data_IF_555582589986
#
_entry.id   IF_555582589986
#
_cell.length_a   1.000
_cell.length_b   1.000
_cell.length_c   1.000
_cell.angle_alpha   90.00
_cell.angle_beta   90.00
_cell.angle_gamma   90.00
#
_symmetry.space_group_name_H-M   'P 1'
#
loop_
_entity.id
_entity.type
_entity.pdbx_description
1 polymer ?
#
# COMPACT_ATOMS: atom_id res chain seq x y z
N UNK A 1 -41.85 4.88 -6.97
CA UNK A 1 -41.55 6.22 -6.45
C UNK A 1 -41.61 5.92 -4.62
N UNK A 2 -40.35 5.97 -4.18
CA UNK A 2 -39.75 6.04 -2.63
C UNK A 2 -38.34 6.31 -2.55
N UNK A 3 -38.52 8.43 -2.67
CA UNK A 3 -37.50 8.47 -2.57
C UNK A 3 -36.76 8.39 -0.76
N UNK A 4 -35.39 8.28 -1.63
CA UNK A 4 -34.58 8.01 -0.14
C UNK A 4 -33.86 8.91 -0.03
N UNK A 5 -34.42 9.39 1.42
CA UNK A 5 -34.06 10.39 1.86
C UNK A 5 -32.56 10.74 2.73
N UNK A 6 -31.96 11.86 1.76
CA UNK A 6 -31.00 12.37 2.07
C UNK A 6 -30.75 12.96 3.43
N UNK A 7 -30.65 11.46 4.52
CA UNK A 7 -30.03 12.06 5.87
C UNK A 7 -28.93 12.53 6.32
N UNK A 8 -29.45 14.35 7.10
CA UNK A 8 -28.41 15.14 7.51
C UNK A 8 -27.41 14.47 7.96
N UNK A 9 -26.19 15.35 7.99
CA UNK A 9 -24.63 15.64 8.75
C UNK A 9 -25.10 15.23 9.94
N UNK A 10 -24.43 13.28 10.45
CA UNK A 10 -23.71 13.37 11.98
C UNK A 10 -22.88 14.19 12.06
N UNK A 11 -22.35 15.26 12.78
CA UNK A 11 -21.15 15.76 13.47
C UNK A 11 -20.47 14.46 14.10
N UNK A 12 -19.30 14.44 14.11
CA UNK A 12 -18.53 13.68 14.85
C UNK A 12 -19.03 14.06 16.36
N UNK A 13 -19.68 13.21 16.97
CA UNK A 13 -19.61 12.86 18.38
C UNK A 13 -17.93 12.48 19.10
N UNK A 14 -17.44 13.53 19.58
CA UNK A 14 -16.34 13.09 20.38
C UNK A 14 -14.93 13.54 19.58
N UNK A 15 -14.07 14.91 20.05
CA UNK A 15 -12.62 15.43 19.30
C UNK A 15 -11.97 14.00 19.15
N UNK A 16 -11.59 13.89 18.55
CA UNK A 16 -10.41 12.87 17.79
C UNK A 16 -9.31 13.69 17.28
N UNK A 17 -8.46 12.74 18.27
CA UNK A 17 -7.37 13.48 18.31
C UNK A 17 -6.14 13.16 17.18
N UNK A 18 -5.43 14.23 16.76
CA UNK A 18 -4.92 13.46 15.39
C UNK A 18 -2.91 12.69 16.12
N UNK A 19 -3.11 11.46 15.56
CA UNK A 19 -2.23 10.12 16.24
C UNK A 19 -1.04 10.83 15.98
N UNK A 20 -0.71 12.08 14.92
CA UNK A 20 0.79 11.84 14.60
C UNK A 20 1.00 13.47 15.13
N UNK A 21 0.16 14.45 15.22
CA UNK A 21 0.48 15.83 16.05
C UNK A 21 -0.06 16.10 17.43
N UNK A 22 -1.21 15.36 17.32
CA UNK A 22 -1.70 15.17 19.06
C UNK A 22 -2.44 16.89 18.40
N UNK A 23 -2.78 17.23 17.33
CA UNK A 23 -3.79 18.01 16.99
C UNK A 23 -5.57 17.81 17.33
N UNK A 24 -6.48 18.18 18.29
CA UNK A 24 -7.45 18.05 18.01
C UNK A 24 -8.09 18.32 17.12
N UNK A 25 -9.79 17.57 16.62
CA UNK A 25 -10.57 18.00 15.47
C UNK A 25 -9.74 17.66 14.26
N UNK A 26 -10.22 16.40 13.85
CA UNK A 26 -9.59 15.62 12.64
C UNK A 26 -10.97 16.05 11.83
N UNK A 27 -11.27 16.51 10.34
CA UNK A 27 -12.09 16.89 10.08
C UNK A 27 -12.05 15.74 8.44
N UNK A 28 -13.74 14.76 8.51
CA UNK A 28 -13.89 13.83 7.53
C UNK A 28 -14.19 14.71 6.58
N UNK A 29 -13.83 14.13 5.30
CA UNK A 29 -14.22 14.59 3.43
C UNK A 29 -14.23 13.28 2.95
N UNK A 30 -14.13 11.93 3.36
CA UNK A 30 -14.42 11.18 2.67
C UNK A 30 -14.99 9.53 3.08
N UNK A 31 -15.64 8.81 2.61
CA UNK A 31 -16.66 7.55 2.92
C UNK A 31 -16.53 6.59 1.82
N UNK A 32 -16.39 5.56 2.31
CA UNK A 32 -16.87 4.23 2.31
C UNK A 32 -17.71 3.06 2.97
N UNK A 33 -18.53 2.48 2.33
CA UNK A 33 -19.14 1.62 3.22
C UNK A 33 -19.01 -0.09 2.34
N UNK A 34 -19.30 -0.98 3.51
CA UNK A 34 -19.02 -2.21 2.89
C UNK A 34 -18.01 -2.20 2.20
N UNK A 35 -17.24 -2.10 2.38
CA UNK A 35 -15.56 -2.81 1.72
C UNK A 35 -14.93 -3.75 2.49
N UNK A 36 -14.49 -4.63 2.05
CA UNK A 36 -13.68 -5.50 2.58
C UNK A 36 -12.84 -5.71 3.43
N UNK A 37 -12.59 -6.16 4.52
CA UNK A 37 -11.46 -5.75 5.85
C UNK A 37 -9.95 -5.79 5.43
N UNK A 38 -9.74 -7.09 4.43
CA UNK A 38 -8.53 -7.39 3.85
C UNK A 38 -8.75 -7.38 2.36
N UNK A 39 -7.93 -6.71 1.59
CA UNK A 39 -7.85 -6.92 0.33
C UNK A 39 -6.76 -7.84 -0.11
N UNK A 40 -5.99 -8.50 0.67
CA UNK A 40 -4.67 -9.24 -0.37
C UNK A 40 -4.64 -10.38 0.40
N UNK A 41 -5.86 -11.42 1.29
CA UNK A 41 -6.13 -12.65 1.66
C UNK A 41 -6.28 -13.28 0.42
N UNK A 42 -5.47 -14.66 0.44
CA UNK A 42 -6.15 -15.65 -0.46
C UNK A 42 -7.37 -16.76 -0.28
N UNK A 43 -8.49 -16.35 -1.08
CA UNK A 43 -9.50 -16.88 -0.44
C UNK A 43 -9.50 -18.53 -1.27
N UNK A 44 -9.49 -19.68 -1.17
CA UNK A 44 -9.49 -21.03 -1.68
C UNK A 44 -10.81 -21.19 -2.73
N UNK A 45 -11.84 -20.42 -2.59
CA UNK A 45 -13.25 -21.07 -2.85
C UNK A 45 -14.02 -19.55 -3.37
N UNK A 46 -14.94 -19.64 -4.08
CA UNK A 46 -15.53 -18.61 -4.24
C UNK A 46 -16.71 -17.71 -3.39
N UNK A 47 -16.95 -18.98 -2.75
CA UNK A 47 -18.09 -18.74 -1.04
C UNK A 47 -17.30 -18.30 0.10
N UNK A 48 -15.86 -19.08 0.41
CA UNK A 48 -15.16 -17.81 1.07
C UNK A 48 -14.66 -16.16 0.89
N UNK A 49 -14.74 -16.33 -0.78
CA UNK A 49 -14.61 -15.11 -0.92
C UNK A 49 -15.66 -13.94 -0.68
N UNK A 50 -17.07 -14.42 -1.24
CA UNK A 50 -18.03 -14.13 -1.00
C UNK A 50 -18.32 -13.35 0.44
N UNK A 51 -17.63 -14.50 1.59
CA UNK A 51 -17.86 -14.38 3.11
C UNK A 51 -17.26 -13.54 3.79
N UNK A 52 -16.27 -12.90 3.01
CA UNK A 52 -15.32 -11.98 3.70
C UNK A 52 -15.25 -11.20 4.71
N UNK A 53 -14.43 -10.90 5.63
CA UNK A 53 -15.10 -9.64 7.04
C UNK A 53 -15.31 -8.33 6.36
N UNK A 54 -16.64 -7.58 6.41
CA UNK A 54 -16.37 -5.88 5.63
C UNK A 54 -16.68 -4.63 6.87
N UNK A 55 -16.32 -3.89 6.56
CA UNK A 55 -16.12 -2.38 7.40
C UNK A 55 -16.25 -1.32 6.32
N UNK A 56 -16.62 -0.43 6.95
CA UNK A 56 -16.83 1.06 6.41
C UNK A 56 -15.73 1.74 6.65
N UNK A 57 -15.06 2.72 5.55
CA UNK A 57 -13.99 3.16 5.77
C UNK A 57 -14.44 4.98 5.73
N UNK A 58 -13.67 5.97 6.98
CA UNK A 58 -14.02 7.46 6.82
C UNK A 58 -12.97 8.06 7.04
N UNK A 59 -12.32 8.44 6.00
CA UNK A 59 -10.90 9.48 5.55
C UNK A 59 -11.30 10.84 6.41
N UNK A 60 -10.77 10.83 7.60
CA UNK A 60 -10.55 12.95 7.91
C UNK A 60 -9.01 13.37 7.98
N UNK A 61 -8.84 14.40 7.81
CA UNK A 61 -7.61 14.86 7.92
C UNK A 61 -7.42 15.76 8.82
N UNK A 62 -6.66 16.17 9.80
CA UNK A 62 -5.59 17.03 10.07
C UNK A 62 -5.20 18.42 9.58
N UNK A 63 -6.05 19.44 9.85
CA UNK A 63 -5.79 20.58 9.19
C UNK A 63 -4.39 21.46 9.92
N UNK A 64 -3.60 20.53 10.93
CA UNK A 64 -2.37 20.77 11.50
C UNK A 64 -1.45 20.49 10.87
N UNK A 65 -1.36 19.02 10.86
CA UNK A 65 0.15 18.75 10.02
C UNK A 65 -0.27 18.19 8.68
N UNK A 66 -1.61 17.83 8.04
CA UNK A 66 -1.96 17.37 7.07
C UNK A 66 -2.05 15.70 7.19
N UNK A 67 -1.89 15.29 8.21
CA UNK A 67 -2.22 13.84 8.40
C UNK A 67 -3.52 13.20 7.77
N UNK A 68 -4.02 12.01 7.29
CA UNK A 68 -4.83 11.32 6.43
C UNK A 68 -5.12 10.11 7.92
N UNK A 69 -6.46 10.21 8.12
CA UNK A 69 -6.71 8.43 8.67
C UNK A 69 -7.80 7.67 8.38
N UNK A 70 -8.19 6.52 8.45
CA UNK A 70 -9.32 5.99 8.72
C UNK A 70 -9.91 6.08 10.33
N UNK A 71 -10.75 6.87 10.43
CA UNK A 71 -11.53 7.71 11.65
C UNK A 71 -12.52 6.28 12.18
N UNK A 72 -12.87 5.18 11.37
CA UNK A 72 -13.77 3.82 11.34
C UNK A 72 -12.91 2.50 11.87
N UNK A 73 -11.24 2.86 11.43
CA UNK A 73 -10.35 1.78 11.99
C UNK A 73 -10.10 0.94 13.43
N UNK A 74 -10.57 -0.40 13.28
CA UNK A 74 -10.29 -1.20 14.57
C UNK A 74 -9.15 -2.15 14.22
N UNK A 75 -7.99 -1.96 14.90
CA UNK A 75 -7.28 -2.63 15.03
C UNK A 75 -7.09 -3.99 15.54
N UNK A 76 -8.31 -4.45 16.43
CA UNK A 76 -8.83 -5.51 16.95
C UNK A 76 -8.99 -6.51 15.86
N UNK A 77 -9.71 -6.24 14.41
CA UNK A 77 -9.80 -6.92 13.13
C UNK A 77 -9.03 -7.24 12.31
N UNK A 78 -7.90 -6.71 12.88
CA UNK A 78 -7.02 -6.84 11.56
C UNK A 78 -5.59 -7.80 12.23
N UNK A 79 -5.88 -9.25 11.69
CA UNK A 79 -4.28 -9.93 11.98
C UNK A 79 -3.99 -10.44 10.72
N UNK A 80 -2.40 -10.41 10.32
CA UNK A 80 -1.72 -10.85 9.53
C UNK A 80 -1.04 -12.00 9.65
N UNK A 81 -1.56 -13.04 8.89
CA UNK A 81 -1.47 -14.53 8.65
C UNK A 81 -0.34 -14.88 7.68
N UNK A 82 -0.06 -16.39 7.63
CA UNK A 82 0.63 -16.62 5.86
C UNK A 82 -1.03 -17.20 4.94
N UNK A 83 -1.64 -16.18 5.23
CA UNK A 83 -3.21 -16.33 4.06
C UNK A 83 -2.83 -14.98 3.59
N UNK A 84 -1.68 -13.52 3.92
CA UNK A 84 -1.79 -12.61 3.23
C UNK A 84 -0.68 -12.58 2.35
N UNK A 85 -0.92 -11.54 1.41
CA UNK A 85 -0.29 -12.05 -0.16
C UNK A 85 0.03 -10.65 -0.93
N UNK A 86 0.90 -10.23 -0.64
CA UNK A 86 0.96 -8.23 -1.38
C UNK A 86 2.56 -8.60 -1.43
N UNK A 87 2.90 -9.83 -2.28
CA UNK A 87 4.34 -9.75 -3.30
C UNK A 87 4.05 -8.98 -4.10
N UNK A 88 5.14 -7.53 -4.66
CA UNK A 88 5.47 -7.14 -6.05
C UNK A 88 6.11 -7.92 -6.83
N UNK A 89 7.46 -8.10 -6.34
CA UNK A 89 8.63 -8.58 -7.16
C UNK A 89 8.15 -9.77 -8.18
N UNK A 90 7.03 -9.97 -8.29
CA UNK A 90 6.80 -10.47 -9.89
C UNK A 90 7.01 -9.85 -11.01
N UNK A 91 6.53 -8.64 -10.50
CA UNK A 91 6.77 -7.69 -12.21
C UNK A 91 8.49 -7.22 -11.86
N UNK A 92 9.12 -7.51 -12.93
CA UNK A 92 10.56 -6.70 -14.03
C UNK A 92 10.52 -5.11 -12.99
N UNK A 93 9.30 -4.56 -13.40
CA UNK A 93 9.16 -2.86 -13.32
C UNK A 93 9.43 -2.66 -11.83
N UNK A 94 8.80 -3.42 -10.93
CA UNK A 94 8.81 -3.33 -9.81
C UNK A 94 10.45 -3.72 -9.23
N UNK A 95 11.02 -4.79 -9.83
CA UNK A 95 12.32 -5.14 -9.42
C UNK A 95 13.44 -4.60 -9.42
N UNK A 96 13.09 -3.87 -10.92
CA UNK A 96 13.95 -2.62 -11.49
C UNK A 96 14.24 -1.12 -10.08
N UNK A 97 12.69 -0.94 -10.01
CA UNK A 97 12.89 -0.08 -9.41
C UNK A 97 13.40 -0.26 -7.45
N UNK A 98 13.05 -1.46 -7.26
CA UNK A 98 13.39 -2.22 -5.97
C UNK A 98 15.20 -1.94 -6.02
N UNK A 99 16.09 -2.51 -6.92
CA UNK A 99 17.21 -2.68 -7.23
C UNK A 99 17.99 -1.29 -7.41
N UNK A 100 16.72 -0.25 -8.38
CA UNK A 100 17.82 1.18 -8.03
C UNK A 100 17.42 2.00 -6.52
N UNK A 101 16.45 1.60 -5.47
CA UNK A 101 16.28 1.76 -4.30
C UNK A 101 17.57 1.19 -3.82
N UNK A 102 17.38 -0.07 -3.38
CA UNK A 102 18.54 -0.38 -2.98
C UNK A 102 20.41 -0.24 -2.85
N UNK A 103 20.79 0.14 -4.11
CA UNK A 103 22.11 0.72 -4.50
C UNK A 103 21.87 2.14 -4.10
N UNK A 104 20.99 2.85 -4.19
CA UNK A 104 20.78 4.48 -3.85
C UNK A 104 21.13 4.23 -2.17
N UNK A 105 20.57 3.39 -1.69
CA UNK A 105 20.73 3.17 0.39
C UNK A 105 22.08 3.08 0.04
N UNK A 106 22.54 2.20 -0.39
CA UNK A 106 23.92 1.50 -0.19
C UNK A 106 25.24 2.52 -0.62
N UNK A 107 24.96 3.25 -1.63
CA UNK A 107 25.45 4.09 -2.31
C UNK A 107 25.56 5.72 -0.95
N UNK A 108 24.62 6.16 -0.81
CA UNK A 108 24.46 7.37 -0.18
C UNK A 108 25.17 7.62 1.09
N UNK A 109 24.43 6.43 1.76
CA UNK A 109 25.13 5.74 3.12
C UNK A 109 26.27 4.80 3.66
N UNK A 110 26.70 4.63 2.58
CA UNK A 110 27.89 3.00 2.64
C UNK A 110 27.69 2.36 3.42
N UNK A 111 26.21 1.74 2.91
CA UNK A 111 25.66 0.73 3.49
C UNK A 111 26.61 -1.37 2.93
N UNK A 112 27.57 -1.11 2.99
CA UNK A 112 28.47 -2.02 2.93
C UNK A 112 29.46 -3.20 4.16
N UNK A 113 29.01 -4.18 3.91
CA UNK A 113 29.45 -5.39 4.89
C UNK A 113 28.51 -4.96 6.32
N UNK A 114 27.72 -4.32 5.86
CA UNK A 114 26.84 -4.11 7.15
C UNK A 114 25.72 -4.62 7.69
N UNK A 115 25.43 -4.65 8.80
CA UNK A 115 24.07 -5.30 9.47
C UNK A 115 22.64 -4.57 8.97
N UNK A 116 21.91 -5.15 8.49
CA UNK A 116 20.16 -4.34 8.38
C UNK A 116 19.48 -4.65 8.90
N UNK A 117 18.74 -4.61 9.47
CA UNK A 117 16.87 -5.01 10.18
C UNK A 117 16.24 -4.23 8.85
N UNK A 118 15.27 -5.03 8.07
CA UNK A 118 13.94 -5.07 7.87
C UNK A 118 12.68 -5.82 8.52
N UNK A 119 12.25 -4.21 8.62
CA UNK A 119 10.64 -4.73 9.23
C UNK A 119 9.39 -4.59 8.56
N UNK A 120 8.55 -5.84 8.61
CA UNK A 120 7.58 -6.08 7.50
C UNK A 120 8.43 -6.41 6.30
N UNK A 121 8.94 -7.35 6.45
CA UNK A 121 10.02 -7.91 5.18
C UNK A 121 9.63 -8.78 4.30
N UNK A 122 8.29 -9.46 4.35
CA UNK A 122 7.63 -10.22 3.91
C UNK A 122 8.34 -11.80 3.70
N UNK A 123 8.77 -12.14 2.20
CA UNK A 123 9.67 -13.42 2.59
C UNK A 123 11.11 -12.91 2.34
N UNK A 124 11.03 -11.39 2.38
CA UNK A 124 12.60 -11.13 2.60
C UNK A 124 13.23 -10.22 0.79
N UNK A 125 12.44 -10.30 0.40
CA UNK A 125 12.74 -9.91 -0.86
C UNK A 125 14.20 -8.59 -0.82
N UNK A 126 13.48 -7.67 -0.48
CA UNK A 126 14.42 -6.15 -0.50
C UNK A 126 15.81 -6.41 0.78
N UNK A 127 15.67 -7.61 1.76
CA UNK A 127 17.01 -7.46 2.51
C UNK A 127 17.80 -8.36 1.83
N UNK A 128 17.40 -9.51 1.04
CA UNK A 128 18.08 -10.27 0.45
C UNK A 128 18.97 -9.49 -0.79
N UNK A 129 18.07 -8.60 -1.41
CA UNK A 129 18.35 -7.83 -2.73
C UNK A 129 19.93 -6.87 -1.54
N UNK A 130 19.53 -6.00 -0.25
CA UNK A 130 20.47 -5.63 -0.01
C UNK A 130 21.74 -6.49 0.83
N UNK A 131 21.27 -7.45 1.08
CA UNK A 131 22.25 -7.89 1.32
C UNK A 131 23.63 -8.75 0.24
N UNK A 132 22.94 -8.91 -0.91
CA UNK A 132 23.94 -9.32 -2.33
C UNK A 132 24.11 -8.20 -2.69
N UNK A 133 23.55 -7.09 -3.34
CA UNK A 133 24.22 -5.75 -3.67
C UNK A 133 25.37 -5.13 -2.87
N UNK A 134 25.44 -4.72 -1.18
CA UNK A 134 26.11 -4.70 -0.63
C UNK A 134 27.33 -5.52 0.56
N UNK A 135 27.25 -6.95 0.12
CA UNK A 135 27.57 -7.41 1.19
C UNK A 135 27.27 -7.35 2.68
N UNK A 136 25.97 -7.79 2.61
CA UNK A 136 25.43 -7.14 4.36
C UNK A 136 24.32 -8.36 5.04
N UNK A 137 25.11 -8.20 6.32
CA UNK A 137 24.01 -9.41 6.82
C UNK A 137 22.86 -8.50 7.06
N UNK A 138 21.51 -9.58 7.76
CA UNK A 138 20.63 -8.63 8.29
C UNK A 138 19.82 -9.91 8.58
N UNK A 139 18.70 -9.41 9.45
CA UNK A 139 17.40 -9.58 10.26
C UNK A 139 15.84 -9.03 9.64
N UNK A 140 15.24 -10.32 9.05
CA UNK A 140 13.63 -9.28 8.68
C UNK A 140 12.99 -9.98 9.42
N UNK A 141 11.89 -9.07 10.25
CA UNK A 141 10.70 -9.37 10.47
C UNK A 141 9.72 -9.34 9.53
N UNK A 142 8.49 -10.42 9.98
CA UNK A 142 7.15 -10.34 8.96
C UNK A 142 6.57 -11.32 9.85
N UNK A 143 5.35 -10.97 10.63
CA UNK A 143 4.05 -12.52 11.04
C UNK A 143 3.78 -13.44 10.07
N UNK A 144 4.10 -13.02 8.50
CA UNK A 144 3.30 -13.64 7.32
C UNK A 144 4.28 -14.33 6.66
N UNK A 145 5.28 -14.44 7.39
CA UNK A 145 6.79 -14.91 6.67
C UNK A 145 6.63 -16.81 6.55
N UNK A 146 6.24 -16.65 5.17
CA UNK A 146 5.94 -18.27 5.22
C UNK A 146 7.25 -19.08 4.46
N UNK A 147 7.59 -19.85 5.48
CA UNK A 147 9.18 -20.95 5.59
C UNK A 147 9.14 -21.90 4.11
N UNK A 148 9.48 -21.46 3.26
CA UNK A 148 9.32 -22.32 1.69
C UNK A 148 11.11 -22.92 1.96
N UNK A 149 10.87 -24.01 1.54
CA UNK A 149 12.27 -24.67 1.17
C UNK A 149 13.10 -24.37 0.38
N UNK A 150 12.56 -23.12 -0.61
CA UNK A 150 13.75 -22.03 -1.19
C UNK A 150 13.91 -20.86 -0.57
N UNK A 151 13.94 -20.52 0.68
CA UNK A 151 13.96 -19.72 1.69
C UNK A 151 15.46 -20.12 1.91
N UNK A 152 15.23 -21.43 2.52
CA UNK A 152 16.45 -21.67 2.92
C UNK A 152 17.90 -21.47 2.48
N UNK A 153 18.58 -20.54 2.03
CA UNK A 153 19.81 -20.56 1.69
C UNK A 153 21.04 -19.68 2.98
N UNK A 154 21.00 -20.45 3.54
CA UNK A 154 22.52 -20.28 4.75
C UNK A 154 23.49 -19.53 4.13
N UNK A 155 23.48 -18.85 2.77
CA UNK A 155 24.45 -18.60 2.32
C UNK A 155 24.44 -17.45 2.20
N UNK A 156 23.31 -16.50 2.73
CA UNK A 156 23.45 -14.75 2.29
C UNK A 156 23.32 -14.15 3.39
N UNK A 157 23.93 -14.55 4.59
CA UNK A 157 24.21 -13.83 5.97
C UNK A 157 22.58 -12.92 6.41
N UNK A 158 21.21 -13.80 5.93
CA UNK A 158 20.37 -13.29 6.56
C UNK A 158 19.32 -14.40 6.94
N UNK A 159 18.39 -13.67 8.10
CA UNK A 159 17.69 -14.14 8.64
C UNK A 159 16.27 -13.83 8.49
N UNK A 160 15.09 -14.51 8.77
CA UNK A 160 14.13 -14.01 8.83
C UNK A 160 13.19 -14.32 9.56
N UNK A 161 12.30 -13.68 10.71
CA UNK A 161 11.84 -14.24 12.13
C UNK A 161 10.51 -14.28 11.48
N UNK A 162 9.72 -15.42 12.26
CA UNK A 162 8.18 -15.10 11.19
C UNK A 162 7.62 -14.18 12.57
N UNK A 163 7.43 -12.99 12.86
CA UNK A 163 6.98 -12.00 13.95
C UNK A 163 6.81 -10.78 13.96
N UNK A 164 6.32 -10.12 14.89
CA UNK A 164 6.04 -8.76 14.78
C UNK A 164 7.73 -8.13 15.13
N UNK A 165 7.99 -7.27 14.70
CA UNK A 165 8.90 -6.25 15.47
C UNK A 165 8.78 -5.39 16.51
N UNK A 166 9.35 -5.17 17.71
CA UNK A 166 8.63 -4.91 19.04
C UNK A 166 10.20 -4.69 20.21
N UNK A 167 10.20 -4.18 21.10
CA UNK A 167 11.20 -4.14 21.97
C UNK A 167 11.61 -5.47 22.69
N UNK A 168 11.16 -6.60 22.44
CA UNK A 168 11.80 -7.66 22.50
C UNK A 168 12.99 -7.92 21.83
N UNK A 169 12.68 -7.18 20.67
CA UNK A 169 14.36 -7.12 19.60
C UNK A 169 15.32 -6.52 19.88
N UNK A 170 14.79 -5.00 20.69
CA UNK A 170 15.70 -3.94 20.62
C UNK A 170 16.92 -3.64 20.96
N UNK A 171 17.63 -4.47 21.35
CA UNK A 171 18.72 -4.98 21.45
C UNK A 171 19.95 -5.60 20.14
N UNK A 172 19.41 -5.46 19.15
CA UNK A 172 19.81 -5.94 17.90
C UNK A 172 20.14 -4.68 17.73
N UNK A 173 21.87 -4.33 17.37
CA UNK A 173 22.03 -3.23 16.67
C UNK A 173 21.98 -3.36 14.94
N UNK A 174 21.86 -2.04 14.55
CA UNK A 174 21.78 -1.85 12.84
C UNK A 174 22.44 -0.88 12.41
N UNK A 175 22.72 -1.24 11.46
CA UNK A 175 23.88 0.07 10.95
C UNK A 175 22.44 0.75 9.79
N UNK A 176 21.35 -0.15 9.34
CA UNK A 176 20.33 0.40 8.67
C UNK A 176 18.87 -0.28 9.39
N UNK A 177 18.16 0.73 9.39
CA UNK A 177 16.41 -0.42 9.69
C UNK A 177 15.70 0.01 8.53
N UNK A 178 15.57 -0.55 7.79
CA UNK A 178 14.41 -0.89 6.48
C UNK A 178 12.70 -0.60 7.17
N UNK A 179 11.69 0.04 6.68
CA UNK A 179 9.63 -0.85 7.13
C UNK A 179 9.72 -0.07 5.43
N UNK A 180 8.73 -0.45 4.76
CA UNK A 180 8.77 -0.39 3.52
C UNK A 180 7.05 -1.22 4.00
N UNK A 181 5.84 -0.22 3.19
CA UNK A 181 4.49 -0.42 3.17
C UNK A 181 3.60 -1.37 4.13
N UNK A 182 4.45 -0.96 5.61
CA UNK A 182 4.09 -1.50 7.01
C UNK A 182 3.43 -0.12 7.28
N UNK A 183 4.06 0.84 7.51
CA UNK A 183 3.66 2.27 8.60
C UNK A 183 2.28 2.51 8.33
N UNK A 184 1.47 2.86 6.85
CA UNK A 184 0.32 3.07 6.34
C UNK A 184 -1.07 2.04 7.30
N UNK A 185 -0.27 1.00 8.43
CA UNK A 185 -1.10 -0.33 8.91
C UNK A 185 -0.99 0.17 10.21
N UNK A 186 -0.05 1.00 10.71
CA UNK A 186 -0.10 1.03 12.26
C UNK A 186 -1.48 2.27 13.09
N UNK A 187 -2.17 2.09 14.13
CA UNK A 187 -2.86 2.84 14.13
C UNK A 187 -2.35 3.86 14.79
N UNK A 188 -1.14 3.86 15.61
CA UNK A 188 -0.12 4.71 16.37
C UNK A 188 1.19 4.54 16.01
N UNK A 189 1.14 5.56 14.54
CA UNK A 189 2.94 5.24 13.70
C UNK A 189 3.94 6.35 14.11
N UNK A 190 3.16 7.21 15.52
CA UNK A 190 4.30 7.85 15.98
C UNK A 190 5.03 7.08 17.36
N UNK A 191 4.07 6.17 18.08
CA UNK A 191 5.03 5.28 18.96
C UNK A 191 5.71 4.17 18.55
N UNK A 192 4.90 3.71 16.97
CA UNK A 192 5.91 3.03 16.57
C UNK A 192 7.15 3.44 16.09
N UNK A 193 7.45 4.03 15.41
CA UNK A 193 8.95 5.00 15.03
C UNK A 193 9.22 5.31 15.89
N UNK A 194 8.92 5.87 17.36
CA UNK A 194 9.86 5.98 19.15
C UNK A 194 10.11 5.00 19.42
N UNK A 195 9.46 3.19 19.12
CA UNK A 195 9.79 2.38 19.32
C UNK A 195 11.20 2.11 19.06
N UNK A 196 11.01 1.97 17.53
CA UNK A 196 12.63 1.79 16.53
C UNK A 196 13.66 3.15 17.07
N UNK A 197 13.07 4.27 17.64
CA UNK A 197 14.42 5.38 17.78
C UNK A 197 14.97 4.75 19.15
N UNK A 198 14.08 3.99 20.31
CA UNK A 198 14.60 3.81 21.02
C UNK A 198 15.51 2.49 21.55
N UNK A 199 15.14 1.50 20.76
CA UNK A 199 16.27 0.54 19.84
C UNK A 199 17.41 0.80 19.68
N UNK A 200 17.32 1.89 18.81
CA UNK A 200 18.82 2.57 18.35
C UNK A 200 19.40 3.18 19.29
N UNK A 201 19.11 3.36 20.61
CA UNK A 201 19.47 4.24 21.75
C UNK A 201 20.23 5.33 21.68
N UNK A 202 21.99 5.56 21.39
CA UNK A 202 22.79 6.50 21.56
C UNK A 202 23.22 6.17 20.48
N UNK A 203 23.50 4.89 19.67
CA UNK A 203 24.00 4.97 18.47
C UNK A 203 23.32 6.35 17.14
N UNK A 204 24.12 7.45 16.77
CA UNK A 204 23.72 8.25 15.71
C UNK A 204 23.78 8.04 14.25
N UNK A 205 24.57 7.00 13.80
CA UNK A 205 25.01 6.80 12.78
C UNK A 205 23.96 5.57 12.07
N UNK A 206 23.15 5.35 12.95
CA UNK A 206 21.80 3.77 12.30
C UNK A 206 20.85 5.42 11.00
N UNK A 207 21.08 4.36 10.03
CA UNK A 207 20.20 5.24 9.34
C UNK A 207 18.39 4.42 9.45
N UNK A 208 17.43 5.22 9.24
CA UNK A 208 16.21 4.64 9.26
C UNK A 208 15.71 5.05 7.97
N UNK A 209 15.18 4.02 7.43
CA UNK A 209 14.03 4.12 6.12
C UNK A 209 13.01 3.65 5.84
N UNK A 210 12.23 4.67 5.52
CA UNK A 210 10.75 4.06 5.33
C UNK A 210 10.28 4.12 3.90
N UNK A 211 9.22 3.23 3.80
CA UNK A 211 8.23 3.93 2.39
C UNK A 211 6.91 3.32 2.46
N UNK A 212 6.26 4.27 1.80
CA UNK A 212 4.84 4.34 2.61
C UNK A 212 4.16 4.66 1.08
N UNK A 213 2.75 4.20 0.83
CA UNK A 213 1.68 4.91 -0.32
C UNK A 213 2.33 6.48 0.01
N UNK A 214 1.74 7.33 -1.22
CA UNK A 214 1.95 8.31 -1.46
C UNK A 214 -0.23 8.77 -1.31
N UNK A 215 -0.05 9.08 -0.19
CA UNK A 215 -1.54 9.96 -0.14
C UNK A 215 -1.41 11.52 -1.56
N UNK A 216 -0.55 11.78 -2.04
CA UNK A 216 -0.40 13.21 -3.06
C UNK A 216 -0.98 12.46 -4.27
N UNK A 217 -0.37 10.88 -4.71
CA UNK A 217 -0.81 9.89 -6.00
C UNK A 217 -2.06 9.82 -5.98
N UNK A 218 -2.88 9.60 -4.71
CA UNK A 218 -4.35 9.43 -4.74
C UNK A 218 -5.15 10.40 -5.30
N UNK A 219 -4.84 11.29 -4.43
CA UNK A 219 -5.47 12.59 -5.21
C UNK A 219 -5.25 13.13 -6.31
N UNK A 220 -4.24 13.32 -6.50
CA UNK A 220 -4.03 14.04 -7.89
C UNK A 220 -4.68 12.95 -9.25
N UNK A 221 -4.35 11.90 -8.80
CA UNK A 221 -4.97 10.64 -10.21
C UNK A 221 -6.81 9.98 -9.92
N UNK A 222 -6.95 10.44 -8.69
CA UNK A 222 -8.18 10.18 -8.08
C UNK A 222 -8.36 8.81 -7.83
N UNK A 223 -7.24 8.27 -7.80
CA UNK A 223 -7.04 6.37 -7.46
C UNK A 223 -8.08 6.37 -6.44
N UNK A 224 -9.22 6.58 -6.16
CA UNK A 224 -9.90 5.78 -4.93
C UNK A 224 -9.83 4.80 -4.78
N UNK A 225 -9.08 3.63 -5.85
CA UNK A 225 -9.12 1.92 -5.67
C UNK A 225 -7.35 2.17 -4.44
N UNK A 226 -6.75 3.12 -3.89
CA UNK A 226 -5.95 2.99 -3.23
C UNK A 226 -6.19 3.11 -1.93
N UNK A 227 -7.66 3.31 -1.44
CA UNK A 227 -8.37 4.03 -0.63
C UNK A 227 -8.84 2.23 0.01
N UNK A 228 -8.23 1.91 0.89
CA UNK A 228 -8.34 -0.07 1.82
C UNK A 228 -8.70 0.39 3.13
N UNK A 229 -9.24 -0.93 3.88
CA UNK A 229 -9.56 -0.93 5.04
C UNK A 229 -8.46 -1.08 5.81
N UNK A 230 -7.45 -1.89 5.11
CA UNK A 230 -5.94 -2.14 6.03
C UNK A 230 -4.98 -0.85 6.54
N UNK A 231 -5.19 0.35 4.90
CA UNK A 231 -4.44 1.18 5.63
C UNK A 231 -5.56 2.48 6.28
N UNK A 232 -4.88 2.44 7.89
CA UNK A 232 -5.72 3.45 8.63
C UNK A 232 -4.67 4.87 8.86
N UNK A 233 -3.19 4.55 8.24
CA UNK A 233 -2.78 6.18 8.09
C UNK A 233 -2.60 6.51 6.17
N UNK A 234 -2.68 7.79 6.21
CA UNK A 234 -2.59 8.15 5.03
C UNK A 234 -1.39 9.09 5.03
N UNK A 235 -0.40 8.88 4.24
CA UNK A 235 1.09 10.00 4.50
C UNK A 235 0.78 10.79 3.67
N UNK A 236 1.29 11.92 3.66
CA UNK A 236 1.93 12.85 3.03
C UNK A 236 3.55 13.35 3.20
N UNK A 237 3.88 14.10 2.50
CA UNK A 237 4.82 14.48 2.60
C UNK A 237 5.24 15.51 4.65
N UNK A 238 4.10 16.74 4.75
CA UNK A 238 4.19 17.44 5.80
C UNK A 238 4.03 16.06 7.32
N UNK A 239 2.98 14.87 6.97
CA UNK A 239 2.75 14.67 8.08
C UNK A 239 3.76 13.31 8.21
N UNK A 240 4.65 12.81 7.15
CA UNK A 240 5.32 11.58 7.60
C UNK A 240 6.62 12.69 7.90
N UNK A 241 7.31 13.47 8.17
CA UNK A 241 8.22 14.55 8.30
C UNK A 241 7.82 14.74 9.66
N UNK A 242 6.32 15.19 10.14
CA UNK A 242 5.95 15.21 11.64
C UNK A 242 6.24 13.91 12.40
N UNK A 243 6.27 13.04 11.92
CA UNK A 243 5.89 11.62 12.52
C UNK A 243 7.79 11.52 12.89
N UNK A 244 8.41 11.20 11.99
CA UNK A 244 9.92 11.28 12.08
C UNK A 244 10.47 12.30 13.43
N UNK A 245 9.96 13.32 13.22
CA UNK A 245 10.46 14.33 13.91
C UNK A 245 9.98 14.20 15.35
N UNK A 246 8.66 14.10 15.57
CA UNK A 246 8.36 13.60 17.04
C UNK A 246 8.49 12.14 17.39
N UNK A 247 9.31 11.15 17.25
CA UNK A 247 9.78 10.10 17.13
C UNK A 247 11.08 10.42 17.62
N UNK A 248 11.93 11.62 17.44
CA UNK A 248 13.11 11.89 17.94
C UNK A 248 14.42 11.99 16.50
N UNK A 249 13.90 11.83 15.85
CA UNK A 249 14.74 11.25 14.15
C UNK A 249 14.65 13.18 13.37
N UNK A 250 16.05 12.85 13.04
CA UNK A 250 16.51 14.22 11.90
C UNK A 250 16.04 14.15 10.36
N UNK A 251 15.37 14.46 9.72
CA UNK A 251 14.83 13.95 8.52
C UNK A 251 16.05 14.44 7.32
N UNK A 252 16.89 13.20 6.81
CA UNK A 252 17.64 13.74 5.79
C UNK A 252 17.37 13.52 4.13
N UNK A 253 16.14 13.14 3.99
CA UNK A 253 15.18 13.08 2.70
C UNK A 253 13.96 12.79 2.62
N UNK A 254 12.65 13.53 2.25
CA UNK A 254 12.07 12.70 2.03
C UNK A 254 11.05 13.75 0.66
N UNK A 255 10.90 12.15 -0.31
CA UNK A 255 10.61 12.10 -1.30
C UNK A 255 9.38 11.09 -1.72
N UNK A 256 8.81 11.82 -3.06
CA UNK A 256 8.24 10.80 -4.22
C UNK A 256 8.76 9.92 -4.91
N UNK A 257 8.24 8.91 -5.14
CA UNK A 257 9.09 7.82 -5.95
C UNK A 257 8.11 6.55 -6.55
N UNK A 258 8.57 5.75 -7.63
CA UNK A 258 8.13 4.92 -8.23
C UNK A 258 6.81 5.54 -9.30
N UNK A 259 7.32 6.66 -10.14
CA UNK A 259 6.03 7.44 -10.54
C UNK A 259 5.05 7.71 -9.88
N UNK A 260 5.45 8.19 -8.38
CA UNK A 260 4.79 9.12 -7.43
C UNK A 260 3.74 8.30 -6.89
N UNK A 261 3.72 6.68 -6.90
CA UNK A 261 3.03 5.90 -6.04
C UNK A 261 3.66 5.61 -4.51
N UNK A 262 4.87 6.01 -3.78
CA UNK A 262 5.54 5.69 -3.09
C UNK A 262 6.17 7.13 -2.67
N UNK A 263 6.28 7.46 -0.93
CA UNK A 263 6.42 8.21 0.12
C UNK A 263 7.87 7.35 0.24
N UNK A 264 9.03 7.99 0.24
CA UNK A 264 10.52 7.68 0.35
C UNK A 264 10.64 8.51 2.09
N UNK A 265 10.95 8.40 2.80
CA UNK A 265 11.95 8.98 4.30
C UNK A 265 12.96 8.10 4.58
N UNK A 266 14.08 9.17 4.54
CA UNK A 266 15.56 8.57 5.35
C UNK A 266 15.96 9.95 6.06
N UNK A 267 16.01 9.51 7.23
CA UNK A 267 16.32 9.66 8.53
C UNK A 267 17.35 9.31 9.68
N UNK A 268 17.98 10.02 10.36
CA UNK A 268 18.56 9.54 11.53
C UNK A 268 18.37 10.21 12.91
N UNK A 269 18.93 9.07 14.13
CA UNK A 269 18.46 10.23 15.44
C UNK A 269 18.79 11.52 15.51
N UNK A 270 18.07 12.44 16.07
CA UNK A 270 18.45 13.67 16.46
C UNK A 270 18.91 13.60 17.68
N UNK A 271 20.45 14.70 17.66
CA UNK A 271 21.15 14.34 19.05
C UNK A 271 21.05 15.91 19.58
N UNK A 272 20.89 17.03 19.23
CA UNK A 272 20.86 18.37 19.82
C UNK A 272 19.25 18.68 19.84
N UNK A 273 18.62 18.28 19.63
CA UNK A 273 17.11 18.25 19.25
C UNK A 273 16.63 18.47 17.75
N UNK A 274 15.73 18.17 17.12
CA UNK A 274 15.23 17.93 15.62
C UNK A 274 15.14 19.17 14.79
N UNK A 275 15.75 19.13 14.09
CA UNK A 275 15.71 20.32 13.37
C UNK A 275 15.27 20.16 12.13
N UNK A 276 14.60 21.49 11.53
CA UNK A 276 13.48 21.73 10.43
C UNK A 276 13.73 20.82 9.06
N UNK A 277 12.95 20.34 8.92
CA UNK A 277 12.77 19.97 7.26
C UNK A 277 12.19 20.76 6.68
N UNK A 278 12.58 21.21 5.69
CA UNK A 278 11.82 22.33 4.73
C UNK A 278 11.81 21.50 3.25
N UNK A 279 10.55 20.79 2.85
CA UNK A 279 10.06 20.71 1.93
C UNK A 279 9.14 21.86 1.16
N UNK A 280 9.74 22.74 0.02
CA UNK A 280 8.83 23.68 -0.62
C UNK A 280 7.75 22.93 -2.04
N UNK A 281 8.15 21.72 -1.95
CA UNK A 281 7.43 21.20 -3.19
C UNK A 281 5.73 20.51 -3.02
N UNK A 282 5.60 19.95 -1.42
CA UNK A 282 4.86 19.84 -0.44
C UNK A 282 4.21 20.39 0.80
N UNK A 283 3.25 21.58 0.75
CA UNK A 283 2.78 22.74 2.05
C UNK A 283 1.65 21.78 2.34
N UNK A 284 1.53 22.09 3.56
CA UNK A 284 0.27 21.93 4.12
C UNK A 284 -0.73 22.62 3.43
N UNK A 285 -0.58 23.74 2.81
CA UNK A 285 -2.21 24.24 2.09
C UNK A 285 -2.05 23.14 1.00
N UNK A 286 -1.22 22.61 0.19
CA UNK A 286 -1.65 21.60 -0.95
C UNK A 286 -2.17 20.83 -0.50
N UNK A 287 -1.81 20.34 0.47
CA UNK A 287 -2.25 19.10 1.25
C UNK A 287 -3.62 19.49 1.24
N UNK A 288 -4.15 20.33 2.28
CA UNK A 288 -5.74 20.50 2.23
C UNK A 288 -6.48 21.27 1.03
N UNK A 289 -5.93 21.99 0.27
CA UNK A 289 -6.35 21.69 -1.28
C UNK A 289 -6.78 20.82 -1.92
N UNK A 290 -5.95 19.35 -1.83
CA UNK A 290 -6.38 18.46 -2.66
C UNK A 290 -7.04 17.49 -2.10
N UNK A 291 -7.02 17.55 -0.47
CA UNK A 291 -8.31 16.79 0.28
C UNK A 291 -9.53 17.39 -0.40
N UNK A 292 -9.52 19.10 -0.38
CA UNK A 292 -10.87 19.15 -1.15
C UNK A 292 -11.37 19.09 -2.43
N UNK A 293 -10.53 19.04 -3.61
CA UNK A 293 -10.62 18.68 -4.85
C UNK A 293 -10.96 17.13 -4.94
N UNK A 294 -10.16 16.32 -3.94
CA UNK A 294 -10.19 14.58 -4.00
C UNK A 294 -12.04 14.73 -3.59
N UNK A 295 -12.19 15.22 -2.89
CA UNK A 295 -13.91 15.03 -2.01
C UNK A 295 -14.70 15.42 -2.88
N UNK A 296 -14.67 16.48 -4.01
CA UNK A 296 -15.51 17.04 -4.65
C UNK A 296 -15.48 16.26 -6.36
N UNK A 297 -14.08 15.71 -6.47
CA UNK A 297 -13.97 14.59 -7.81
C UNK A 297 -14.49 13.16 -7.56
N UNK A 298 -14.63 12.39 -6.81
CA UNK A 298 -14.16 11.01 -6.24
C UNK A 298 -15.77 10.38 -7.03
N UNK A 299 -16.87 10.91 -6.53
CA UNK A 299 -18.19 10.45 -6.79
C UNK A 299 -18.06 10.25 -8.41
N UNK A 300 -17.42 11.86 -9.09
CA UNK A 300 -17.64 11.40 -11.02
C UNK A 300 -16.81 10.33 -10.85
N UNK A 301 -15.64 9.84 -10.56
CA UNK A 301 -14.79 9.04 -10.88
C UNK A 301 -15.18 7.75 -11.20
N UNK A 302 -16.12 7.46 -9.73
CA UNK A 302 -16.66 6.16 -9.82
C UNK A 302 -17.95 5.98 -10.79
N UNK A 303 -18.68 6.88 -11.21
CA UNK A 303 -19.91 6.75 -11.63
C UNK A 303 -18.90 6.75 -13.22
N UNK A 304 -18.11 7.54 -13.11
CA UNK A 304 -17.72 7.17 -14.90
C UNK A 304 -17.35 6.05 -14.95
N UNK A 305 -16.62 5.02 -14.22
CA UNK A 305 -15.91 3.75 -14.20
C UNK A 305 -17.37 3.01 -14.18
N UNK A 306 -18.68 3.19 -13.24
CA UNK A 306 -19.89 1.97 -12.97
C UNK A 306 -20.35 2.43 -14.42
N UNK A 307 -20.30 3.33 -15.72
CA UNK A 307 -20.41 4.07 -16.84
C UNK A 307 -19.86 2.97 -17.52
N UNK A 308 -18.57 2.99 -17.47
CA UNK A 308 -17.80 2.02 -18.49
C UNK A 308 -18.22 0.45 -18.26
N UNK A 309 -18.25 0.52 -16.86
CA UNK A 309 -18.37 -1.51 -16.64
C UNK A 309 -19.50 -1.94 -17.22
N UNK A 310 -21.37 -0.78 -17.41
CA UNK A 310 -22.52 -1.17 -17.67
C UNK A 310 -21.92 -1.11 -19.15
N UNK A 311 -21.46 -0.06 -19.98
CA UNK A 311 -21.04 -0.61 -21.71
C UNK A 311 -20.55 -1.53 -22.10
N UNK A 312 -19.69 -2.36 -21.44
CA UNK A 312 -19.00 -3.52 -21.17
C UNK A 312 -19.87 -4.84 -21.06
N UNK A 313 -20.34 -4.45 -20.06
CA UNK A 313 -21.54 -5.65 -19.81
C UNK A 313 -23.03 -5.49 -21.29
N UNK A 314 -23.19 -4.26 -21.28
CA UNK A 314 -24.17 -3.81 -22.38
C UNK A 314 -23.69 -4.54 -23.83
N UNK A 315 -22.42 -4.24 -24.19
CA UNK A 315 -21.60 -4.71 -25.57
C UNK A 315 -21.40 -6.57 -25.76
N UNK A 316 -21.89 -7.13 -24.88
CA UNK A 316 -21.29 -8.46 -24.28
C UNK A 316 -19.99 -8.90 -24.67
N UNK A 317 -18.91 -7.79 -24.53
CA UNK A 317 -17.74 -7.94 -24.43
C UNK A 317 -16.91 -8.51 -23.83
N UNK A 318 -15.94 -9.43 -23.98
CA UNK A 318 -15.27 -9.70 -22.77
C UNK A 318 -14.22 -9.34 -21.97
N UNK A 319 -14.26 -8.99 -21.01
CA UNK A 319 -13.68 -8.07 -20.24
C UNK A 319 -12.89 -9.16 -19.03
N UNK A 320 -11.27 -8.72 -18.88
CA UNK A 320 -11.11 -9.04 -17.86
C UNK A 320 -10.50 -8.13 -16.99
N UNK A 321 -9.81 -7.73 -15.98
CA UNK A 321 -9.17 -7.39 -15.10
C UNK A 321 -7.80 -7.53 -14.79
N UNK A 322 -6.81 -6.62 -15.17
CA UNK A 322 -5.18 -7.14 -14.68
C UNK A 322 -4.42 -6.52 -13.12
N UNK A 323 -4.61 -7.42 -12.52
CA UNK A 323 -3.88 -6.88 -10.98
C UNK A 323 -5.31 -7.03 -9.87
N UNK A 324 -4.85 -8.70 -9.12
CA UNK A 324 -5.60 -8.72 -8.40
C UNK A 324 -4.95 -8.23 -6.84
N UNK A 325 -4.13 -6.91 -7.12
CA UNK A 325 -4.31 -6.66 -6.05
C UNK A 325 -5.12 -5.45 -5.36
N UNK A 326 -4.81 -4.67 -4.17
CA UNK A 326 -5.95 -3.80 -3.37
C UNK A 326 -6.75 -2.82 -4.58
N UNK A 327 -5.91 -1.83 -5.45
CA UNK A 327 -6.71 -1.77 -6.54
C UNK A 327 -7.98 -2.25 -6.81
N UNK A 328 -7.74 -3.40 -7.93
CA UNK A 328 -8.54 -4.48 -8.67
C UNK A 328 -9.44 -5.13 -7.68
N UNK A 329 -8.97 -5.44 -6.29
CA UNK A 329 -10.26 -5.92 -5.52
C UNK A 329 -11.19 -4.47 -4.86
N UNK A 330 -10.69 -3.71 -4.64
CA UNK A 330 -11.04 -2.05 -4.33
C UNK A 330 -12.80 -2.06 -5.60
N UNK A 331 -11.61 -1.61 -6.93
CA UNK A 331 -13.22 -0.88 -7.97
C UNK A 331 -13.92 -2.26 -8.18
N UNK A 332 -13.61 -3.56 -8.08
CA UNK A 332 -14.84 -4.69 -8.06
C UNK A 332 -16.19 -4.41 -7.14
N UNK A 333 -15.47 -4.37 -5.57
CA UNK A 333 -16.42 -4.07 -4.74
C UNK A 333 -17.14 -2.68 -4.53
N UNK A 334 -16.61 -1.76 -4.97
CA UNK A 334 -17.06 -0.14 -5.36
C UNK A 334 -17.92 -0.36 -5.94
N UNK A 335 -17.80 -0.91 -7.32
CA UNK A 335 -18.62 -1.21 -8.54
C UNK A 335 -19.75 -2.04 -8.28
N UNK A 336 -19.64 -3.29 -7.16
CA UNK A 336 -20.36 -4.03 -7.27
C UNK A 336 -21.92 -4.40 -7.74
N UNK A 337 -22.44 -3.26 -7.12
CA UNK A 337 -24.03 -2.94 -7.77
C UNK A 337 -24.06 -1.96 -9.06
N UNK A 338 -22.87 -1.89 -9.50
CA UNK A 338 -22.70 -1.47 -10.92
C UNK A 338 -22.90 -2.19 -12.51
N UNK A 339 -22.03 -3.16 -11.56
CA UNK A 339 -21.67 -4.17 -12.75
C UNK A 339 -21.98 -5.33 -13.38
N UNK A 340 -23.16 -5.80 -12.23
CA UNK A 340 -24.04 -6.78 -12.34
C UNK A 340 -23.31 -8.00 -12.37
N UNK A 341 -23.86 -9.12 -12.69
CA UNK A 341 -22.78 -10.34 -12.95
C UNK A 341 -22.00 -10.64 -13.70
N UNK A 342 -21.77 -9.72 -15.17
CA UNK A 342 -21.30 -9.83 -15.94
C UNK A 342 -20.61 -8.94 -16.89
N UNK A 343 -20.05 -8.00 -15.71
CA UNK A 343 -19.08 -7.13 -16.32
C UNK A 343 -17.34 -7.26 -16.37
N UNK A 344 -17.14 -8.09 -15.44
CA UNK A 344 -15.56 -8.71 -15.19
C UNK A 344 -15.67 -10.12 -15.09
N UNK A 345 -15.69 -11.57 -15.82
CA UNK A 345 -15.47 -12.42 -15.04
C UNK A 345 -13.84 -13.17 -14.58
N UNK A 346 -13.09 -12.84 -14.83
CA UNK A 346 -11.62 -12.90 -14.30
C UNK A 346 -10.40 -11.79 -13.82
N UNK A 347 -10.18 -11.94 -13.46
CA UNK A 347 -8.80 -11.08 -13.06
C UNK A 347 -7.49 -12.04 -13.47
N UNK A 348 -6.44 -11.52 -14.03
CA UNK A 348 -5.49 -11.63 -14.08
C UNK A 348 -4.42 -11.60 -13.40
N UNK A 349 -3.72 -11.94 -12.85
CA UNK A 349 -2.31 -11.45 -11.84
C UNK A 349 -1.18 -12.15 -12.54
N UNK A 350 0.07 -11.64 -12.27
CA UNK A 350 1.19 -12.49 -12.58
C UNK A 350 2.46 -13.06 -11.42
N UNK A 351 1.48 -13.01 -10.12
CA UNK A 351 2.14 -13.57 -9.19
C UNK A 351 0.92 -15.03 -9.01
N UNK A 352 1.98 -16.25 -8.91
CA UNK A 352 1.92 -17.45 -9.18
C UNK A 352 0.98 -17.81 -7.96
N UNK A 353 0.90 -17.35 -6.65
CA UNK A 353 0.75 -17.63 -5.17
C UNK A 353 -0.75 -17.42 -5.50
N UNK A 354 -1.22 -16.01 -6.09
CA UNK A 354 -2.73 -15.65 -5.78
C UNK A 354 -3.13 -16.44 -7.64
N UNK A 355 -2.84 -17.16 -8.30
CA UNK A 355 -3.25 -17.97 -9.50
C UNK A 355 -4.14 -19.38 -8.81
N UNK A 356 -5.54 -19.38 -9.46
CA UNK A 356 -6.52 -20.23 -9.10
C UNK A 356 -7.34 -19.85 -7.62
N UNK A 357 -6.88 -18.58 -6.87
CA UNK A 357 -7.20 -18.51 -6.34
C UNK A 357 -8.76 -17.00 -6.69
N UNK A 358 -9.39 -16.64 -5.48
CA UNK A 358 -10.78 -16.22 -5.93
C UNK A 358 -11.01 -14.42 -5.06
N UNK A 359 -11.13 -13.34 -6.16
CA UNK A 359 -11.06 -12.08 -5.18
C UNK A 359 -12.10 -11.80 -4.25
N UNK A 360 -11.48 -11.68 -2.86
CA UNK A 360 -12.24 -10.91 -2.00
C UNK A 360 -13.41 -9.96 -2.18
N UNK A 361 -14.70 -10.37 -1.64
CA UNK A 361 -15.92 -9.75 -1.65
C UNK A 361 -16.49 -9.86 -3.17
N UNK A 362 -15.96 -9.89 -4.14
CA UNK A 362 -16.55 -10.20 -5.42
C UNK A 362 -16.41 -11.87 -6.17
N UNK A 363 -15.77 -12.47 -6.00
CA UNK A 363 -15.42 -13.85 -6.00
C UNK A 363 -14.93 -14.36 -7.60
N UNK A 364 -14.20 -13.12 -8.12
CA UNK A 364 -13.88 -13.71 -9.20
C UNK A 364 -12.66 -14.47 -9.36
N UNK A 365 -12.66 -15.41 -10.29
CA UNK A 365 -11.35 -16.35 -10.45
C UNK A 365 -9.89 -15.36 -10.60
N UNK A 366 -8.83 -15.59 -10.19
CA UNK A 366 -7.78 -14.82 -10.60
C UNK A 366 -7.01 -16.05 -11.36
N UNK A 367 -6.81 -14.85 -12.48
CA UNK A 367 -6.09 -16.61 -13.44
C UNK A 367 -4.56 -15.97 -14.17
N UNK A 368 -3.66 -16.91 -14.35
CA UNK A 368 -2.09 -16.60 -15.49
C UNK A 368 -2.57 -15.78 -16.43
N UNK A 369 -1.85 -15.17 -16.81
CA UNK A 369 -1.19 -14.46 -18.49
C UNK A 369 -1.75 -14.99 -19.29
N UNK A 370 -1.13 -16.75 -19.46
CA UNK A 370 -1.99 -17.37 -20.41
C UNK A 370 -2.79 -17.61 -20.53
N UNK A 371 -3.83 -17.70 -19.57
CA UNK A 371 -4.90 -18.11 -19.88
C UNK A 371 -6.09 -17.34 -20.94
N UNK A 372 -5.39 -16.02 -21.16
CA UNK A 372 -5.81 -15.06 -22.39
C UNK A 372 -5.83 -15.50 -23.65
N UNK A 373 -4.67 -16.93 -24.05
CA UNK A 373 -4.47 -17.41 -25.24
C UNK A 373 -6.04 -17.98 -25.55
N UNK A 374 -6.86 -18.94 -25.02
CA UNK A 374 -8.21 -19.17 -24.87
C UNK A 374 -9.35 -18.37 -24.51
N UNK A 375 -9.47 -17.45 -23.51
CA UNK A 375 -10.03 -16.72 -23.73
C UNK A 375 -10.50 -15.36 -24.27
N UNK A 376 -9.29 -14.87 -24.93
CA UNK A 376 -9.19 -13.87 -25.84
C UNK A 376 -10.14 -12.62 -25.58
N UNK A 377 -9.83 -12.06 -24.86
CA UNK A 377 -10.45 -10.64 -24.60
C UNK A 377 -10.54 -9.28 -25.54
N UNK A 378 -11.54 -9.10 -25.65
CA UNK A 378 -12.02 -7.75 -26.07
C UNK A 378 -11.34 -6.36 -25.23
N UNK A 379 -11.76 -6.67 -24.06
CA UNK A 379 -10.95 -5.47 -22.86
C UNK A 379 -10.00 -5.92 -21.80
N UNK A 380 -9.31 -5.38 -21.80
CA UNK A 380 -8.03 -5.75 -20.58
C UNK A 380 -8.17 -4.04 -19.64
N UNK A 381 -8.57 -4.41 -18.24
CA UNK A 381 -9.20 -2.93 -17.34
C UNK A 381 -8.07 -3.02 -16.62
N UNK A 382 -6.73 -2.51 -16.79
CA UNK A 382 -5.17 -2.45 -16.23
C UNK A 382 -5.72 -1.36 -14.65
N UNK A 383 -4.94 -1.50 -13.63
CA UNK A 383 -5.69 -1.31 -12.51
C UNK A 383 -4.94 -0.32 -12.12
N UNK A 384 -3.12 -0.52 -12.41
CA UNK A 384 -2.26 0.22 -12.34
C UNK A 384 -1.60 1.28 -13.51
N UNK A 385 -1.83 2.09 -13.92
CA UNK A 385 -0.86 2.74 -14.82
C UNK A 385 0.76 2.40 -15.20
N UNK A 386 1.76 2.34 -14.07
CA UNK A 386 3.15 1.68 -14.29
C UNK A 386 3.15 0.97 -14.83
N UNK A 387 2.32 0.18 -14.49
CA UNK A 387 2.44 -1.75 -15.26
C UNK A 387 1.93 -1.62 -16.91
N UNK A 388 1.08 -0.67 -17.65
CA UNK A 388 0.36 -0.44 -18.39
C UNK A 388 1.37 -1.34 -19.74
N UNK A 389 3.12 -0.61 -19.84
CA UNK A 389 3.67 -1.07 -20.94
C UNK A 389 4.19 -2.55 -20.78
N UNK A 390 3.97 -3.00 -19.45
CA UNK A 390 4.86 -4.28 -19.19
C UNK A 390 3.23 -5.52 -19.35
N UNK A 391 2.22 -4.74 -18.85
CA UNK A 391 1.03 -5.46 -19.58
C UNK A 391 0.76 -5.41 -20.92
N UNK A 392 1.09 -4.59 -22.62
CA UNK A 392 0.78 -4.53 -23.51
C UNK A 392 2.11 -5.41 -24.06
N UNK A 393 3.07 -5.29 -23.34
CA UNK A 393 4.04 -6.05 -23.63
C UNK A 393 3.58 -7.89 -23.87
N UNK A 394 3.12 -8.11 -22.44
CA UNK A 394 2.80 -9.40 -22.31
C UNK A 394 1.24 -10.08 -23.17
N UNK A 395 0.68 -9.28 -23.34
CA UNK A 395 -0.37 -9.78 -24.08
C UNK A 395 0.04 -9.44 -25.78
N UNK A 396 0.80 -8.87 -25.93
CA UNK A 396 1.26 -8.54 -27.81
C UNK A 396 1.78 -9.76 -27.86
N UNK A 397 2.88 -10.58 -26.57
CA UNK A 397 3.83 -11.50 -26.75
C UNK A 397 2.96 -13.47 -26.75
N UNK A 398 1.80 -12.71 -26.56
CA UNK A 398 0.87 -13.80 -26.49
C UNK A 398 0.00 -14.11 -28.29
N UNK A 399 0.25 -12.90 -29.20
CA UNK A 399 -0.40 -13.08 -30.15
C UNK A 399 -1.23 -12.20 -30.26
N UNK A 400 -1.89 -11.84 -29.12
CA UNK A 400 -4.01 -10.99 -28.41
C UNK A 400 -3.22 -9.70 -29.03
N UNK A 401 -4.21 -9.08 -29.47
CA UNK A 401 -4.80 -7.77 -29.60
C UNK A 401 -6.25 -7.36 -28.92
N UNK A 402 -6.27 -6.23 -27.67
CA UNK A 402 -7.26 -5.95 -27.11
C UNK A 402 -7.17 -4.30 -26.91
N UNK A 403 -8.57 -3.82 -26.23
CA UNK A 403 -8.59 -2.43 -25.92
C UNK A 403 -7.72 -2.48 -24.56
N UNK A 404 -7.53 -1.42 -23.85
CA UNK A 404 -6.87 -1.12 -22.99
C UNK A 404 -7.36 -0.46 -22.26
N UNK A 405 -8.27 -0.56 -21.27
CA UNK A 405 -8.79 1.11 -20.07
C UNK A 405 -7.95 0.79 -18.46
N UNK A 406 -7.24 2.00 -18.54
CA UNK A 406 -6.21 2.47 -17.52
C UNK A 406 -7.47 2.88 -16.61
N UNK A 407 -7.63 2.36 -15.43
CA UNK A 407 -8.28 2.78 -14.08
C UNK A 407 -7.90 3.77 -13.21
#
# INVERSE_FOLDING_TARGET
MTETEVTAEREPTGESVCPVCGHEGLTAFWEAKDVPIFCNILCESREEALAVPRAGICLAVCRSCGFICNTKFDSSRIDYDQSYENALEFSPRFREYAERLANRLIETYGVRGKHVIEIACGDGYFLNLLSRLGGNTGVGFDPSYRRTAMGASDQSGVTIIADYYGEKYADQPADLICCRHALEHMANPVGFVQTIRQSIGQDDRTIVFFEVPDTMFIFRDLSVWDIIYEHCCYFTVPSLVTTFHRAGFDVDWCESAYDGQFLTIAARPAIAGVKPFEDSRCSLANVLASVERFAGSCKQKCATWASQFGRIASSGSKALLWGAGSKGITILNTLRESCGERGVDYVVDINERKQGKYIAGTGQKIVAPAFLTDYRPDVVIVMNPVYLNEIEGMVASLGLTCEFLVA
#
